data_IF_798999762182
#
_entry.id   IF_798999762182
#
_cell.length_a   1.000
_cell.length_b   1.000
_cell.length_c   1.000
_cell.angle_alpha   90.00
_cell.angle_beta   90.00
_cell.angle_gamma   90.00
#
_symmetry.space_group_name_H-M   'P 1'
#
loop_
_entity.id
_entity.type
_entity.pdbx_description
1 polymer ?
#
# COMPACT_ATOMS: atom_id res chain seq x y z
N UNK A 1 -19.51 8.27 -25.58
CA UNK A 1 -19.11 7.66 -24.50
C UNK A 1 -17.42 7.36 -24.32
N UNK A 2 -17.08 7.88 -23.12
CA UNK A 2 -15.43 7.91 -22.93
C UNK A 2 -15.44 6.03 -21.93
N UNK A 3 -15.36 5.24 -22.92
CA UNK A 3 -15.10 3.36 -21.95
C UNK A 3 -13.92 3.98 -21.38
N UNK A 4 -14.38 4.27 -20.07
CA UNK A 4 -13.12 3.98 -18.77
C UNK A 4 -12.55 2.50 -18.71
N UNK A 5 -11.77 2.27 -18.29
CA UNK A 5 -11.40 0.85 -17.56
C UNK A 5 -11.13 1.02 -15.95
N UNK A 6 -12.19 1.61 -15.33
CA UNK A 6 -11.94 1.88 -14.19
C UNK A 6 -13.75 1.73 -14.05
N UNK A 7 -14.58 1.33 -13.04
CA UNK A 7 -15.86 1.31 -13.07
C UNK A 7 -16.09 2.35 -11.87
N UNK A 8 -15.01 2.43 -10.86
CA UNK A 8 -15.46 3.44 -9.49
C UNK A 8 -14.55 3.98 -9.16
N UNK A 9 -14.51 4.81 -8.38
CA UNK A 9 -13.36 5.60 -7.85
C UNK A 9 -13.60 6.34 -6.08
N UNK A 10 -13.34 5.21 -5.02
CA UNK A 10 -12.87 5.66 -4.15
C UNK A 10 -12.09 6.45 -3.30
N UNK A 11 -12.17 7.49 -2.67
CA UNK A 11 -11.08 8.40 -1.80
C UNK A 11 -11.40 8.10 -0.41
N UNK A 12 -10.33 7.50 0.39
CA UNK A 12 -10.51 7.53 1.87
C UNK A 12 -9.34 8.20 2.82
N UNK A 13 -9.54 9.38 3.14
CA UNK A 13 -8.52 9.99 4.28
C UNK A 13 -7.99 9.49 5.43
N UNK A 14 -6.86 9.69 6.03
CA UNK A 14 -5.90 8.53 7.09
C UNK A 14 -5.34 9.98 7.91
N UNK A 15 -5.38 9.40 9.23
CA UNK A 15 -4.02 10.46 9.98
C UNK A 15 -2.55 9.78 9.24
N UNK A 16 -1.64 10.65 9.12
CA UNK A 16 -0.22 10.38 8.83
C UNK A 16 0.28 9.50 9.58
N UNK A 17 0.13 9.01 11.07
CA UNK A 17 0.78 8.38 12.04
C UNK A 17 -1.07 7.68 12.85
N UNK A 18 -0.39 6.65 12.85
CA UNK A 18 -1.35 5.86 13.96
C UNK A 18 -1.03 5.30 14.93
N UNK A 19 -0.84 4.93 16.12
CA UNK A 19 -0.24 3.81 17.05
C UNK A 19 -0.48 2.60 16.48
N UNK A 20 0.91 1.88 16.39
CA UNK A 20 0.09 0.41 16.27
C UNK A 20 -0.48 -0.53 17.23
N UNK A 21 -0.17 0.09 18.69
CA UNK A 21 -1.27 -0.11 19.87
C UNK A 21 -1.58 0.26 20.53
N UNK A 22 -2.75 -0.33 21.32
CA UNK A 22 -3.52 0.09 21.96
C UNK A 22 -5.11 0.44 21.28
N UNK A 23 -5.98 1.07 22.19
CA UNK A 23 -7.61 1.35 21.85
C UNK A 23 -7.70 1.95 20.23
N UNK A 24 -7.59 1.69 19.57
CA UNK A 24 -7.77 2.91 18.33
C UNK A 24 -7.86 1.43 17.05
N UNK A 25 -8.96 0.73 16.55
CA UNK A 25 -9.14 0.14 15.23
C UNK A 25 -9.33 1.47 14.35
N UNK A 26 -8.66 2.16 14.11
CA UNK A 26 -8.85 3.09 13.09
C UNK A 26 -8.83 2.54 12.04
N UNK A 27 -9.45 2.64 11.12
CA UNK A 27 -9.42 2.49 9.05
C UNK A 27 -7.70 2.51 8.75
N UNK A 28 -6.97 2.90 9.40
CA UNK A 28 -5.54 2.90 8.53
C UNK A 28 -4.89 1.91 9.10
N UNK A 29 -5.32 0.77 9.91
CA UNK A 29 -4.93 -0.39 10.72
C UNK A 29 -5.52 -1.15 9.16
N UNK A 30 -6.74 -1.34 9.32
CA UNK A 30 -7.17 -2.08 8.54
C UNK A 30 -7.01 -2.23 7.39
N UNK A 31 -6.58 -1.33 6.68
CA UNK A 31 -6.16 -0.71 5.17
C UNK A 31 -4.82 -1.70 5.05
N UNK A 32 -3.68 -1.11 5.93
CA UNK A 32 -2.43 -1.44 6.37
C UNK A 32 -2.34 -2.95 6.35
N UNK A 33 -3.29 -3.54 7.19
CA UNK A 33 -2.89 -4.98 7.03
C UNK A 33 -3.66 -5.54 6.05
N UNK A 34 -4.96 -5.16 5.11
CA UNK A 34 -5.08 -5.49 3.99
C UNK A 34 -4.30 -6.10 2.59
N UNK A 35 -3.64 -4.36 2.43
CA UNK A 35 -2.44 -3.86 2.03
C UNK A 35 -1.16 -4.80 1.77
N UNK A 36 -0.61 -5.35 3.19
CA UNK A 36 0.16 -5.61 3.78
C UNK A 36 0.28 -7.13 3.99
N UNK A 37 -1.12 -7.99 3.64
CA UNK A 37 -1.39 -9.26 3.17
C UNK A 37 -0.93 -9.49 1.78
N UNK A 38 -1.99 -8.68 0.59
CA UNK A 38 -1.65 -8.46 -0.74
C UNK A 38 -0.15 -8.38 -0.98
N UNK A 39 0.56 -7.37 0.00
CA UNK A 39 2.17 -7.04 -0.75
C UNK A 39 2.58 -8.81 -0.34
N UNK A 40 2.60 -9.64 0.75
CA UNK A 40 3.29 -10.82 1.08
C UNK A 40 2.84 -11.85 -0.06
N UNK A 41 1.27 -11.99 -0.74
CA UNK A 41 1.27 -12.82 -1.33
C UNK A 41 2.04 -12.12 -2.87
N UNK A 42 2.10 -11.27 -3.26
CA UNK A 42 2.62 -10.85 -4.38
C UNK A 42 4.42 -10.48 -4.29
N UNK A 43 4.70 -11.09 -2.95
CA UNK A 43 6.31 -11.07 -2.84
C UNK A 43 6.84 -9.64 -3.08
N UNK A 44 6.12 -8.13 -2.88
CA UNK A 44 6.58 -7.02 -2.62
C UNK A 44 6.68 -6.41 -1.22
N UNK A 45 7.18 -5.10 -1.41
CA UNK A 45 7.66 -4.66 0.07
C UNK A 45 6.76 -3.02 -0.03
N UNK A 46 6.22 -2.68 0.74
CA UNK A 46 5.37 -1.72 1.44
C UNK A 46 6.16 -0.83 1.92
N UNK A 47 7.16 -1.34 2.34
CA UNK A 47 8.56 0.11 3.04
C UNK A 47 9.22 0.19 1.94
N UNK A 48 9.73 1.50 1.58
CA UNK A 48 9.65 2.18 2.83
C UNK A 48 8.41 2.94 2.73
N UNK A 49 7.34 3.09 2.16
CA UNK A 49 6.51 3.65 2.40
C UNK A 49 5.40 3.91 2.91
N UNK A 50 5.08 2.55 3.73
CA UNK A 50 4.47 2.32 5.12
C UNK A 50 5.46 1.95 5.52
N UNK A 51 5.60 2.49 7.22
CA UNK A 51 7.15 2.91 7.87
C UNK A 51 6.43 2.28 9.40
N UNK A 52 7.29 1.98 9.95
CA UNK A 52 6.79 1.73 11.35
C UNK A 52 8.11 2.43 11.99
N UNK A 53 7.57 3.75 13.06
CA UNK A 53 8.31 4.51 13.45
C UNK A 53 8.07 3.79 15.02
N UNK A 54 9.53 4.13 16.17
CA UNK A 54 9.47 4.15 17.60
C UNK A 54 9.38 5.45 18.13
N UNK A 55 8.39 6.27 18.67
CA UNK A 55 8.06 7.60 19.20
C UNK A 55 8.19 7.32 20.63
N UNK A 56 8.80 8.43 21.11
CA UNK A 56 9.20 8.46 22.76
C UNK A 56 8.65 9.76 23.31
N UNK A 57 7.69 9.20 24.17
CA UNK A 57 7.18 10.73 24.91
C UNK A 57 8.01 11.14 26.14
N UNK A 58 8.39 12.22 25.38
CA UNK A 58 9.75 12.89 26.86
C UNK A 58 8.53 13.30 27.66
N UNK A 59 7.21 13.63 27.97
CA UNK A 59 6.18 13.63 29.06
C UNK A 59 6.40 12.36 29.98
N UNK A 60 5.82 11.38 29.16
CA UNK A 60 5.67 9.95 30.04
C UNK A 60 6.56 9.44 30.05
N UNK A 61 7.45 9.15 29.40
CA UNK A 61 8.67 8.16 29.01
C UNK A 61 8.29 6.71 28.23
N UNK A 62 7.01 7.14 28.37
CA UNK A 62 6.58 5.67 27.49
C UNK A 62 6.75 5.27 25.74
N UNK A 63 7.40 4.64 25.11
CA UNK A 63 7.90 4.10 23.96
C UNK A 63 6.35 3.76 23.26
N UNK A 64 6.04 4.38 22.05
CA UNK A 64 5.09 4.04 21.18
C UNK A 64 5.62 3.46 19.63
N UNK A 65 5.08 2.62 19.21
CA UNK A 65 4.67 2.12 17.84
C UNK A 65 4.08 2.58 16.98
N UNK A 66 4.75 3.75 15.93
CA UNK A 66 3.52 4.02 15.17
C UNK A 66 3.45 3.57 13.62
N UNK A 67 2.52 3.69 13.13
CA UNK A 67 2.55 3.04 11.54
C UNK A 67 2.48 4.49 10.68
N UNK A 68 3.15 4.69 10.39
CA UNK A 68 3.63 5.79 8.86
C UNK A 68 2.72 5.51 8.00
N UNK A 69 1.51 5.99 7.25
CA UNK A 69 0.69 6.15 6.24
C UNK A 69 1.43 6.88 5.23
N UNK A 70 1.79 6.15 4.17
CA UNK A 70 2.06 7.18 3.02
C UNK A 70 1.34 8.51 2.90
N UNK A 71 1.51 9.49 2.19
CA UNK A 71 0.86 10.64 1.32
C UNK A 71 0.00 10.63 0.93
N UNK A 72 -0.15 9.37 -0.18
CA UNK A 72 -1.25 8.87 -1.10
C UNK A 72 -0.47 7.30 -1.36
N UNK A 73 -1.48 7.01 -1.69
CA UNK A 73 -2.28 4.90 -2.36
C UNK A 73 -2.75 5.09 -2.70
N UNK A 74 -2.85 4.14 -3.76
CA UNK A 74 -3.55 3.81 -4.47
C UNK A 74 -3.74 2.19 -4.08
N UNK A 75 -5.06 1.66 -4.14
CA UNK A 75 -5.34 0.24 -4.47
C UNK A 75 -6.41 0.05 -5.30
N UNK A 76 -5.88 -0.66 -6.08
CA UNK A 76 -7.37 -1.54 -7.16
C UNK A 76 -7.68 -2.57 -6.80
N UNK A 77 -8.67 -2.76 -7.23
CA UNK A 77 -10.16 -4.21 -6.66
C UNK A 77 -10.60 -4.56 -8.19
N UNK A 78 -10.25 -5.77 -8.33
CA UNK A 78 -11.38 -6.72 -8.77
C UNK A 78 -12.15 -7.47 -8.80
N UNK A 79 -13.37 -7.18 -8.79
CA UNK A 79 -14.71 -8.26 -8.01
C UNK A 79 -14.03 -8.08 -6.55
N UNK A 80 -13.85 -6.93 -5.84
CA UNK A 80 -13.84 -6.94 -4.35
C UNK A 80 -12.72 -6.85 -4.15
N UNK A 81 -12.01 -7.84 -4.85
CA UNK A 81 -10.31 -8.43 -4.48
C UNK A 81 -9.51 -7.43 -4.68
N UNK A 82 -8.40 -7.45 -3.58
CA UNK A 82 -7.57 -6.21 -3.70
C UNK A 82 -6.17 -6.74 -4.73
N UNK A 83 -6.28 -6.75 -5.70
CA UNK A 83 -5.01 -6.86 -6.85
C UNK A 83 -3.94 -6.03 -7.25
N UNK A 84 -4.16 -5.03 -6.73
CA UNK A 84 -2.81 -4.03 -6.57
C UNK A 84 -2.54 -3.23 -5.60
N UNK A 85 -1.45 -2.66 -5.09
CA UNK A 85 -1.27 -1.21 -4.20
C UNK A 85 -0.28 -0.49 -4.66
N UNK A 86 -0.51 0.37 -4.64
CA UNK A 86 1.21 1.31 -4.89
C UNK A 86 0.66 2.70 -3.99
N UNK A 87 1.86 3.12 -3.52
CA UNK A 87 3.45 2.53 -3.62
C UNK A 87 4.05 1.43 -3.50
N UNK A 88 4.63 0.47 -3.69
CA UNK A 88 5.54 -0.69 -3.30
C UNK A 88 6.76 -0.57 -4.20
N UNK A 89 7.30 -1.65 -3.14
CA UNK A 89 9.00 -1.76 -3.90
C UNK A 89 9.17 -3.21 -3.82
N UNK A 90 9.99 -3.61 -4.96
CA UNK A 90 10.32 -4.79 -5.51
C UNK A 90 11.77 -5.06 -6.35
N UNK A 91 12.53 -5.76 -5.87
CA UNK A 91 13.91 -6.41 -6.12
C UNK A 91 14.74 -4.93 -6.18
N UNK A 92 14.44 -4.02 -5.79
CA UNK A 92 15.01 -3.13 -6.01
C UNK A 92 14.29 -2.30 -7.17
N UNK A 93 13.31 -2.06 -7.05
CA UNK A 93 12.60 -1.07 -7.96
C UNK A 93 11.80 -0.68 -7.42
N UNK A 94 11.38 0.66 -7.03
CA UNK A 94 9.81 1.10 -6.79
C UNK A 94 8.42 1.80 -7.32
N UNK A 95 7.55 1.33 -7.42
CA UNK A 95 6.45 1.27 -8.36
C UNK A 95 5.61 3.07 -7.62
N UNK A 96 5.51 3.70 -8.26
CA UNK A 96 4.73 5.08 -7.66
C UNK A 96 3.23 4.80 -8.16
N UNK A 97 2.70 5.79 -7.56
CA UNK A 97 0.85 5.61 -7.76
C UNK A 97 1.17 6.18 -9.03
N UNK A 98 1.55 7.21 -9.75
CA UNK A 98 1.82 7.62 -10.82
C UNK A 98 1.82 7.20 -12.01
N UNK A 99 2.80 5.70 -12.30
CA UNK A 99 3.60 5.05 -12.54
C UNK A 99 2.49 3.44 -12.81
N UNK A 100 1.43 3.44 -11.88
CA UNK A 100 0.36 2.47 -11.97
C UNK A 100 -0.29 3.31 -12.25
N UNK A 101 -1.03 4.22 -12.48
CA UNK A 101 -2.26 5.31 -13.24
C UNK A 101 -2.00 5.43 -14.62
N UNK A 102 -0.48 5.51 -15.03
CA UNK A 102 -0.50 5.88 -16.13
C UNK A 102 -0.40 4.45 -17.10
N UNK A 103 0.26 3.15 -16.37
CA UNK A 103 -0.34 2.09 -17.12
C UNK A 103 -1.19 1.48 -17.21
N UNK A 104 -2.13 1.84 -16.51
CA UNK A 104 -3.46 1.52 -15.99
C UNK A 104 -4.19 2.59 -17.37
N UNK A 105 -3.86 3.58 -17.36
CA UNK A 105 -4.73 4.62 -18.61
C UNK A 105 -3.81 3.99 -20.19
N UNK A 106 -2.89 3.50 -19.96
CA UNK A 106 -2.59 3.24 -21.33
C UNK A 106 -3.10 2.23 -21.91
N UNK A 107 -2.97 1.17 -20.71
CA UNK A 107 -2.91 -0.46 -21.30
C UNK A 107 -4.57 -1.47 -20.99
N UNK A 108 -5.09 -0.49 -19.88
CA UNK A 108 -6.24 -1.28 -18.91
C UNK A 108 -6.16 -2.28 -18.21
N UNK A 109 -4.68 -2.53 -18.15
CA UNK A 109 -4.09 -3.70 -16.89
C UNK A 109 -3.35 -3.25 -16.15
N UNK A 110 -3.10 -3.97 -14.70
CA UNK A 110 -2.53 -3.46 -13.54
C UNK A 110 -0.79 -4.14 -14.08
N UNK A 111 -0.09 -3.40 -13.62
CA UNK A 111 1.50 -4.05 -13.72
C UNK A 111 1.71 -5.49 -13.10
N UNK A 112 2.07 -6.49 -14.15
CA UNK A 112 2.62 -7.29 -13.45
C UNK A 112 3.60 -7.78 -12.73
N UNK A 113 3.00 -7.88 -11.43
CA UNK A 113 3.88 -7.76 -10.04
C UNK A 113 4.40 -9.65 -9.78
N UNK A 114 4.36 -10.31 -11.45
CA UNK A 114 4.65 -11.22 -11.48
C UNK A 114 5.76 -11.66 -10.94
N UNK A 115 5.80 -12.80 -9.77
CA UNK A 115 6.70 -13.42 -9.17
C UNK A 115 7.97 -13.98 -10.49
N UNK A 116 9.23 -13.70 -10.43
CA UNK A 116 10.36 -13.02 -11.26
C UNK A 116 10.86 -14.63 -10.31
N UNK A 117 10.56 -16.13 -10.79
CA UNK A 117 11.28 -17.49 -11.01
C UNK A 117 12.49 -17.30 -11.43
N UNK A 118 13.70 -17.01 -10.44
CA UNK A 118 15.18 -17.01 -11.11
C UNK A 118 15.28 -19.17 -10.91
N UNK A 119 14.77 -19.31 -12.22
CA UNK A 119 15.99 -21.07 -12.55
C UNK A 119 17.16 -20.29 -12.92
N UNK A 120 18.38 -20.84 -11.92
CA UNK A 120 19.48 -21.10 -12.16
C UNK A 120 19.50 -23.09 -12.62
N UNK A 121 20.34 -22.50 -13.68
CA UNK A 121 20.75 -23.84 -14.60
C UNK A 121 22.09 -24.30 -14.01
#
# INVERSE_FOLDING_TARGET
MCRGVLDDIETVEWEKRVPLQGPGNGIERDLYNEFADWARESGVCLAPFFDTRLCYSSTTGEKRRELVMPAVCLAVYEDDTLVQVAPFADAGRTESVEECIAELGETGTLPDTGSTTVSTV
#
